data_IF_178404074443
#
_entry.id   IF_178404074443
#
_cell.length_a   1.000
_cell.length_b   1.000
_cell.length_c   1.000
_cell.angle_alpha   90.00
_cell.angle_beta   90.00
_cell.angle_gamma   90.00
#
_symmetry.space_group_name_H-M   'P 1'
#
loop_
_entity.id
_entity.type
_entity.pdbx_description
1 polymer ?
#
# COMPACT_ATOMS: atom_id res chain seq x y z
N UNK A 1 -37.00 -44.30 -8.21
CA UNK A 1 -37.10 -42.72 -7.40
C UNK A 1 -35.49 -42.80 -6.81
N UNK A 2 -35.10 -43.72 -6.49
CA UNK A 2 -33.44 -43.92 -6.17
C UNK A 2 -32.33 -42.98 -6.79
N UNK A 3 -32.22 -43.33 -8.39
CA UNK A 3 -31.50 -42.88 -9.65
C UNK A 3 -31.79 -41.12 -8.96
N UNK A 4 -32.95 -40.51 -9.63
CA UNK A 4 -32.95 -39.10 -8.92
C UNK A 4 -32.15 -38.53 -8.07
N UNK A 5 -32.59 -38.64 -6.94
CA UNK A 5 -32.01 -38.98 -5.17
C UNK A 5 -30.74 -38.71 -5.39
N UNK A 6 -29.57 -40.06 -6.05
CA UNK A 6 -28.00 -39.73 -6.06
C UNK A 6 -27.58 -38.70 -7.29
N UNK A 7 -28.31 -38.84 -8.13
CA UNK A 7 -28.06 -37.11 -8.81
C UNK A 7 -28.48 -35.87 -8.62
N UNK A 8 -29.10 -35.73 -7.51
CA UNK A 8 -29.92 -34.45 -6.60
C UNK A 8 -28.39 -34.74 -5.69
N UNK A 9 -27.86 -35.57 -4.78
CA UNK A 9 -26.92 -35.26 -3.94
C UNK A 9 -25.49 -35.23 -4.29
N UNK A 10 -25.11 -35.38 -5.68
CA UNK A 10 -23.89 -35.11 -6.40
C UNK A 10 -23.88 -34.04 -7.06
N UNK A 11 -25.02 -33.46 -7.27
CA UNK A 11 -25.46 -32.11 -7.32
C UNK A 11 -24.87 -30.67 -6.32
N UNK A 12 -25.54 -31.49 -5.38
CA UNK A 12 -25.31 -30.08 -3.72
C UNK A 12 -23.92 -30.85 -3.46
N UNK A 13 -22.97 -32.18 -3.78
CA UNK A 13 -21.92 -31.92 -3.44
C UNK A 13 -21.22 -31.39 -3.96
N UNK A 14 -21.13 -31.22 -5.24
CA UNK A 14 -20.45 -30.29 -6.56
C UNK A 14 -20.31 -28.68 -5.57
N UNK A 15 -22.01 -28.32 -5.39
CA UNK A 15 -21.85 -27.40 -5.02
C UNK A 15 -21.56 -26.46 -3.80
N UNK A 16 -21.77 -27.75 -2.63
CA UNK A 16 -20.47 -27.14 -1.46
C UNK A 16 -19.54 -27.10 -1.85
N UNK A 17 -19.07 -27.89 -2.61
CA UNK A 17 -17.39 -28.07 -2.96
C UNK A 17 -17.40 -26.45 -3.60
N UNK A 18 -17.93 -25.89 -4.57
CA UNK A 18 -17.62 -24.88 -4.97
C UNK A 18 -17.83 -23.65 -4.14
N UNK A 19 -18.82 -23.70 -3.53
CA UNK A 19 -19.05 -23.20 -1.87
C UNK A 19 -17.40 -22.21 -1.44
N UNK A 20 -16.57 -23.74 -0.87
CA UNK A 20 -15.54 -24.06 -0.09
C UNK A 20 -14.45 -23.41 -0.77
N UNK A 21 -14.83 -22.47 -2.37
CA UNK A 21 -13.80 -22.03 -3.18
C UNK A 21 -14.01 -20.67 -3.31
N UNK A 22 -14.72 -20.13 -3.06
CA UNK A 22 -15.54 -18.60 -2.78
C UNK A 22 -15.45 -18.41 -1.36
N UNK A 23 -14.99 -18.81 -0.12
CA UNK A 23 -14.08 -18.80 1.09
C UNK A 23 -12.85 -17.92 0.83
N UNK A 24 -12.78 -16.71 0.24
CA UNK A 24 -11.59 -15.91 0.45
C UNK A 24 -11.38 -15.69 1.62
N UNK A 25 -10.48 -15.59 2.55
CA UNK A 25 -10.79 -15.25 3.66
C UNK A 25 -9.52 -14.02 3.51
N UNK A 26 -9.53 -12.66 4.52
CA UNK A 26 -8.61 -11.88 3.36
C UNK A 26 -7.89 -12.47 4.01
N UNK A 27 -6.77 -11.92 3.61
CA UNK A 27 -5.35 -12.48 3.36
C UNK A 27 -4.55 -11.56 4.73
N UNK A 28 -5.09 -9.99 4.56
CA UNK A 28 -4.26 -9.22 6.03
C UNK A 28 -5.90 -8.95 6.66
N UNK A 29 -5.13 -8.86 7.90
CA UNK A 29 -5.64 -8.27 9.13
C UNK A 29 -6.24 -6.67 8.73
N UNK A 30 -7.22 -6.25 8.90
CA UNK A 30 -7.19 -4.53 9.08
C UNK A 30 -7.09 -4.16 10.97
N UNK A 31 -5.80 -3.38 10.58
CA UNK A 31 -4.61 -2.68 11.81
C UNK A 31 -6.09 -2.54 12.56
N UNK A 32 -5.79 -2.17 14.00
CA UNK A 32 -6.33 -1.37 15.08
C UNK A 32 -6.24 0.35 15.09
N UNK A 33 -5.23 0.31 14.59
CA UNK A 33 -5.69 1.84 14.58
C UNK A 33 -4.93 2.08 13.39
N UNK A 34 -5.57 1.62 12.22
CA UNK A 34 -5.05 2.04 10.59
C UNK A 34 -5.00 3.33 10.62
N UNK A 35 -4.13 3.38 10.08
CA UNK A 35 -4.18 5.45 9.56
C UNK A 35 -4.95 5.67 7.95
N UNK A 36 -5.45 6.81 8.65
CA UNK A 36 -6.27 7.18 7.25
C UNK A 36 -5.67 7.57 5.66
N UNK A 37 -6.77 7.27 4.79
CA UNK A 37 -5.61 7.29 3.54
C UNK A 37 -5.07 8.90 3.19
N UNK A 38 -5.79 9.70 3.93
CA UNK A 38 -5.21 11.33 3.32
C UNK A 38 -4.00 11.53 4.20
N UNK A 39 -4.16 11.15 5.39
CA UNK A 39 -3.66 11.00 6.55
C UNK A 39 -2.04 10.31 5.61
N UNK A 40 -1.99 9.22 4.67
CA UNK A 40 -1.21 8.34 4.64
C UNK A 40 -0.52 9.09 3.52
N UNK A 41 -1.47 9.88 2.98
CA UNK A 41 -0.79 10.72 1.35
C UNK A 41 0.11 11.55 1.83
N UNK A 42 -0.37 12.33 2.51
CA UNK A 42 0.23 13.72 3.52
C UNK A 42 1.98 12.97 4.00
N UNK A 43 1.98 11.75 4.86
CA UNK A 43 3.01 11.63 5.10
C UNK A 43 3.79 10.79 3.96
N UNK A 44 3.45 9.81 3.13
CA UNK A 44 4.33 9.61 1.49
C UNK A 44 4.60 10.96 0.90
N UNK A 45 3.99 12.26 0.76
CA UNK A 45 4.62 13.40 0.07
C UNK A 45 5.58 13.91 0.70
N UNK A 46 5.46 14.22 2.50
CA UNK A 46 6.41 14.32 2.99
C UNK A 46 7.63 13.42 2.96
N UNK A 47 7.72 12.14 3.12
CA UNK A 47 8.97 11.25 2.61
C UNK A 47 9.76 11.45 1.23
N UNK A 48 8.69 11.61 0.60
CA UNK A 48 8.74 11.85 -1.06
C UNK A 48 9.91 13.33 -1.27
N UNK A 49 9.50 14.58 -0.10
CA UNK A 49 9.74 15.26 -0.41
C UNK A 49 11.46 15.57 0.59
N UNK A 50 11.33 14.60 1.43
CA UNK A 50 12.57 14.49 2.29
C UNK A 50 13.75 13.61 1.49
N UNK A 51 13.20 12.55 0.91
CA UNK A 51 14.17 11.97 0.14
C UNK A 51 15.06 13.09 -0.63
N UNK A 52 14.90 13.98 -1.21
CA UNK A 52 15.42 14.94 -2.26
C UNK A 52 16.40 15.36 -1.16
N UNK A 53 16.37 15.97 0.07
CA UNK A 53 17.43 16.22 1.32
C UNK A 53 18.21 15.88 1.23
N UNK A 54 18.58 14.20 1.03
CA UNK A 54 19.49 13.18 1.36
C UNK A 54 20.58 13.90 -0.04
N UNK A 55 20.43 14.38 -1.08
CA UNK A 55 21.20 14.74 -2.53
C UNK A 55 21.36 15.80 -2.22
N UNK A 56 20.93 17.05 -1.52
CA UNK A 56 21.31 18.29 -0.96
C UNK A 56 22.60 18.35 0.12
N UNK A 57 22.35 17.30 1.07
CA UNK A 57 23.13 17.01 2.28
C UNK A 57 23.54 15.79 2.73
N UNK A 58 24.82 15.10 2.35
CA UNK A 58 24.93 14.21 1.98
C UNK A 58 25.76 13.94 3.49
N UNK A 59 25.24 12.43 3.86
CA UNK A 59 25.88 12.36 5.67
C UNK A 59 24.79 12.67 6.55
N UNK A 60 23.82 13.34 6.48
CA UNK A 60 22.51 13.08 6.90
C UNK A 60 22.20 11.82 7.39
N UNK A 61 21.70 11.60 8.75
CA UNK A 61 21.05 10.68 8.78
C UNK A 61 19.37 10.33 8.58
N UNK A 62 19.03 9.52 7.41
CA UNK A 62 17.87 9.76 7.23
C UNK A 62 16.54 8.71 7.83
N UNK A 63 17.35 8.34 8.77
CA UNK A 63 16.09 7.94 9.44
C UNK A 63 15.53 8.47 10.86
N UNK A 64 16.27 9.87 10.64
CA UNK A 64 16.04 11.30 11.54
C UNK A 64 14.97 11.69 10.80
N UNK A 65 15.14 11.51 9.74
CA UNK A 65 13.90 12.55 8.72
C UNK A 65 12.73 11.80 9.07
N UNK A 66 13.17 10.54 9.02
CA UNK A 66 11.40 9.26 8.67
C UNK A 66 10.49 9.05 10.08
N UNK A 67 11.34 8.98 11.21
CA UNK A 67 11.45 9.43 12.02
C UNK A 67 10.57 11.11 13.40
N UNK A 68 11.18 11.91 12.08
CA UNK A 68 10.88 13.93 12.58
C UNK A 68 9.18 13.24 11.43
N UNK A 69 8.98 13.33 9.99
CA UNK A 69 7.80 12.97 9.59
C UNK A 69 7.05 12.58 10.64
N UNK A 70 7.14 10.90 11.24
CA UNK A 70 5.64 10.34 11.74
C UNK A 70 5.78 10.80 12.98
N UNK A 71 6.55 11.69 13.69
CA UNK A 71 6.50 11.95 15.08
C UNK A 71 5.09 13.38 14.96
N UNK A 72 5.72 14.62 13.44
CA UNK A 72 5.03 15.77 13.12
C UNK A 72 3.27 14.77 12.65
N UNK A 73 2.86 14.11 12.11
CA UNK A 73 2.19 13.57 12.06
C UNK A 73 1.12 12.38 13.00
N UNK A 74 2.09 12.56 14.41
CA UNK A 74 1.70 11.97 15.47
C UNK A 74 1.28 10.61 15.17
N UNK A 75 2.20 9.74 14.29
CA UNK A 75 1.94 8.30 13.76
C UNK A 75 3.29 7.68 14.76
N UNK A 76 2.74 6.46 15.15
CA UNK A 76 4.35 5.88 15.91
C UNK A 76 4.18 4.66 14.01
N UNK A 77 5.86 4.31 14.32
CA UNK A 77 6.53 3.56 13.40
C UNK A 77 5.72 2.38 13.47
N UNK A 78 4.95 1.57 13.99
CA UNK A 78 4.04 0.77 13.93
C UNK A 78 3.25 0.28 13.17
N UNK A 79 2.39 1.26 13.61
CA UNK A 79 0.97 1.64 13.01
C UNK A 79 1.11 2.33 11.70
N UNK A 80 2.59 2.87 11.05
CA UNK A 80 2.77 3.12 9.95
C UNK A 80 3.32 2.14 8.86
N UNK A 81 3.98 0.79 9.57
CA UNK A 81 4.15 -0.09 8.75
C UNK A 81 3.37 -0.87 8.45
N UNK A 82 2.23 -1.33 9.67
CA UNK A 82 0.92 -2.29 9.34
C UNK A 82 -0.13 -1.56 8.55
N UNK A 83 -0.17 -0.35 8.92
CA UNK A 83 -1.11 0.23 7.85
C UNK A 83 -0.75 0.47 6.47
N UNK A 84 0.41 0.38 5.98
CA UNK A 84 1.19 0.52 4.33
C UNK A 84 1.20 -0.78 4.16
N UNK A 85 1.05 -2.14 4.77
CA UNK A 85 1.07 -3.57 4.32
C UNK A 85 -0.27 -3.48 4.18
N UNK A 86 -1.37 -2.99 4.59
CA UNK A 86 -2.47 -3.02 4.53
C UNK A 86 -2.77 -2.60 3.28
N UNK A 87 -2.40 -1.19 3.20
CA UNK A 87 -2.99 -0.85 1.68
C UNK A 87 -2.08 -1.58 0.69
N UNK A 88 -1.01 -1.94 0.21
CA UNK A 88 -0.94 -2.96 -0.51
C UNK A 88 -1.35 -3.75 -0.76
N UNK A 89 -1.97 -4.83 -0.07
CA UNK A 89 -1.93 -6.21 0.31
C UNK A 89 -3.93 -5.90 -0.17
N UNK A 90 -5.06 -4.83 0.08
CA UNK A 90 -5.88 -3.98 -0.65
C UNK A 90 -6.17 -3.33 -1.82
N UNK A 91 -4.49 -3.08 -2.54
CA UNK A 91 -5.00 -2.84 -3.50
C UNK A 91 -5.14 -1.65 -3.51
N UNK A 92 -5.02 -0.76 -2.65
CA UNK A 92 -5.31 0.79 -2.12
C UNK A 92 -3.86 1.41 -2.34
N UNK A 93 -2.86 1.42 -2.06
CA UNK A 93 -1.82 1.90 -2.42
C UNK A 93 -1.77 3.41 -3.71
N UNK A 94 -2.01 2.47 -4.98
CA UNK A 94 -2.62 3.88 -6.05
C UNK A 94 -3.15 5.03 -5.69
N UNK A 95 -4.58 4.74 -5.22
CA UNK A 95 -5.04 6.09 -4.95
C UNK A 95 -4.34 7.16 -3.62
N UNK A 96 -3.87 6.16 -2.81
CA UNK A 96 -2.91 7.15 -1.90
C UNK A 96 -1.79 7.65 -2.68
N UNK A 97 -0.82 6.80 -3.44
CA UNK A 97 0.15 7.75 -3.92
C UNK A 97 -0.28 8.83 -4.90
N UNK A 98 -1.29 8.70 -5.50
CA UNK A 98 -2.06 9.46 -6.40
C UNK A 98 -2.28 10.64 -5.84
N UNK A 99 -2.74 10.84 -4.59
CA UNK A 99 -3.17 11.68 -3.77
C UNK A 99 -1.78 12.71 -3.66
N UNK A 100 -0.63 11.71 -2.96
CA UNK A 100 0.70 12.15 -2.62
C UNK A 100 0.97 12.82 -3.71
N UNK A 101 0.70 13.14 -4.64
CA UNK A 101 1.41 13.29 -5.84
C UNK A 101 0.85 14.74 -6.15
N UNK A 102 -0.72 14.67 -5.82
CA UNK A 102 -1.35 15.94 -6.02
C UNK A 102 -0.51 16.90 -4.76
N UNK A 103 -0.46 16.70 -3.19
CA UNK A 103 0.24 17.37 -2.35
C UNK A 103 1.49 17.98 -3.00
N UNK A 104 2.11 17.30 -3.24
CA UNK A 104 3.21 17.42 -4.01
C UNK A 104 3.08 18.95 -4.97
N UNK A 105 2.39 18.31 -5.69
CA UNK A 105 1.73 19.16 -6.84
C UNK A 105 1.41 20.53 -6.41
N UNK A 106 0.80 20.90 -5.30
CA UNK A 106 -0.12 21.67 -4.68
C UNK A 106 1.06 22.76 -4.23
N UNK A 107 1.92 21.90 -3.20
CA UNK A 107 3.56 22.21 -2.09
C UNK A 107 4.60 23.21 -3.47
N UNK A 108 4.52 22.45 -4.68
CA UNK A 108 5.74 22.81 -6.10
C UNK A 108 4.67 22.71 -6.95
N UNK A 109 4.46 23.57 -7.87
CA UNK A 109 3.80 23.80 -8.89
C UNK A 109 4.53 23.04 -10.14
N UNK A 110 5.67 23.22 -9.97
CA UNK A 110 6.95 23.09 -11.02
C UNK A 110 7.45 21.23 -11.15
N UNK A 111 7.05 20.72 -10.12
CA UNK A 111 6.84 19.44 -9.94
C UNK A 111 6.26 18.52 -10.88
N UNK A 112 5.10 19.32 -11.01
CA UNK A 112 3.93 18.45 -12.23
C UNK A 112 4.39 18.08 -13.63
N UNK A 113 5.51 18.57 -14.03
CA UNK A 113 5.91 18.54 -15.26
C UNK A 113 6.72 16.74 -14.92
N UNK A 114 7.66 16.81 -13.86
CA UNK A 114 8.53 15.19 -13.40
C UNK A 114 7.59 14.38 -13.66
N UNK A 115 6.44 14.50 -12.53
CA UNK A 115 5.33 13.30 -12.01
C UNK A 115 4.31 12.64 -13.50
N UNK A 116 4.16 13.76 -13.72
CA UNK A 116 3.29 13.47 -15.61
C UNK A 116 4.19 13.06 -16.52
N UNK A 117 5.40 13.50 -16.18
CA UNK A 117 6.58 13.09 -17.75
C UNK A 117 6.77 11.11 -17.17
N UNK A 118 6.96 11.14 -16.18
CA UNK A 118 7.40 9.70 -15.54
C UNK A 118 6.57 8.76 -14.90
N UNK A 119 5.26 9.21 -15.49
CA UNK A 119 3.97 8.00 -15.02
C UNK A 119 3.85 6.55 -15.86
N UNK A 120 4.56 5.87 -16.65
CA UNK A 120 5.49 5.23 -16.99
C UNK A 120 6.23 4.44 -15.88
N UNK A 121 5.01 3.53 -15.15
CA UNK A 121 5.30 2.63 -14.24
C UNK A 121 6.32 1.53 -14.23
N UNK A 122 7.43 1.43 -14.95
CA UNK A 122 8.60 0.56 -15.44
C UNK A 122 8.59 -0.23 -14.29
N UNK A 123 7.78 -1.38 -14.04
CA UNK A 123 8.10 -2.53 -13.42
C UNK A 123 9.45 -2.17 -13.12
N UNK A 124 9.86 -1.55 -11.73
CA UNK A 124 10.78 -1.45 -11.21
C UNK A 124 11.10 -3.19 -10.72
N UNK A 125 12.06 -3.31 -11.09
CA UNK A 125 12.17 -4.59 -11.03
C UNK A 125 12.99 -4.23 -9.30
N UNK A 126 12.14 -4.96 -8.28
CA UNK A 126 12.56 -4.78 -6.98
C UNK A 126 13.88 -5.52 -6.75
N UNK A 127 14.71 -5.09 -5.81
CA UNK A 127 16.16 -4.67 -5.90
C UNK A 127 16.10 -6.23 -5.33
N UNK A 128 16.76 -6.96 -5.58
CA UNK A 128 16.73 -8.73 -5.26
C UNK A 128 17.61 -8.38 -3.68
N UNK A 129 17.04 -8.65 -2.85
CA UNK A 129 17.66 -8.97 -1.82
C UNK A 129 18.98 -9.81 -1.48
N UNK A 130 19.53 -9.04 -1.26
CA UNK A 130 21.03 -9.61 -1.35
C UNK A 130 20.64 -10.11 0.27
N UNK A 131 20.76 -11.92 0.31
CA UNK A 131 21.29 -12.23 2.09
C UNK A 131 22.36 -11.94 1.93
N UNK A 132 23.01 -11.41 2.88
CA UNK A 132 24.32 -11.55 3.35
C UNK A 132 24.06 -12.82 4.74
#
# INVERSE_FOLDING_TARGET
MEINDQQVMKKLICFLIFLFFVSCSEYVDKPKNLIDKTKMSEIIADMAINDQVINLYPGTNLESGTRFILKTHNVKTDDFIVSYRYYIVKQKMEGIVNDAQKIIIEKDPKSEKKIKGNTEIKTTELPKLERR
#
